data_IF_951267745642
#
_entry.id   IF_951267745642
#
_cell.length_a   1.000
_cell.length_b   1.000
_cell.length_c   1.000
_cell.angle_alpha   90.00
_cell.angle_beta   90.00
_cell.angle_gamma   90.00
#
_symmetry.space_group_name_H-M   'P 1'
#
loop_
_entity.id
_entity.type
_entity.pdbx_description
1 polymer ?
#
# COMPACT_ATOMS: atom_id res chain seq x y z
N UNK A 1 6.13 -21.56 7.70
CA UNK A 1 5.90 -20.48 6.48
C UNK A 1 5.00 -19.48 6.89
N UNK A 2 4.13 -19.05 8.14
CA UNK A 2 3.62 -18.07 8.30
C UNK A 2 4.63 -17.07 9.62
N UNK A 3 5.72 -18.07 10.23
CA UNK A 3 6.86 -17.16 10.56
C UNK A 3 7.24 -16.18 9.68
N UNK A 4 7.85 -17.11 8.35
CA UNK A 4 8.87 -16.02 7.34
C UNK A 4 7.69 -15.16 6.94
N UNK A 5 6.57 -15.34 6.50
CA UNK A 5 5.60 -14.20 5.77
C UNK A 5 5.62 -13.09 6.83
N UNK A 6 5.12 -13.19 8.35
CA UNK A 6 5.12 -12.40 9.43
C UNK A 6 6.56 -11.78 9.49
N UNK A 7 7.50 -12.20 9.73
CA UNK A 7 8.77 -11.44 9.59
C UNK A 7 9.53 -10.84 8.11
N UNK A 8 8.91 -11.73 6.89
CA UNK A 8 8.61 -10.47 5.88
C UNK A 8 8.03 -9.43 5.96
N UNK A 9 6.91 -8.96 6.48
CA UNK A 9 6.05 -7.94 6.79
C UNK A 9 6.83 -6.94 7.73
N UNK A 10 7.23 -7.57 8.52
CA UNK A 10 7.81 -6.58 9.66
C UNK A 10 9.38 -6.20 9.36
N UNK A 11 9.70 -6.81 8.29
CA UNK A 11 11.21 -6.70 7.96
C UNK A 11 11.06 -5.62 7.59
N UNK A 12 10.59 -5.71 6.12
CA UNK A 12 10.87 -4.47 5.26
C UNK A 12 8.99 -4.46 4.75
N UNK A 13 8.23 -4.69 5.10
CA UNK A 13 6.65 -4.74 4.45
C UNK A 13 7.04 -5.61 3.18
N UNK A 14 7.61 -6.31 2.98
CA UNK A 14 7.69 -7.32 1.90
C UNK A 14 8.28 -6.18 0.69
N UNK A 15 9.08 -5.32 0.52
CA UNK A 15 9.88 -4.61 -0.23
C UNK A 15 11.14 -5.66 -0.70
N UNK A 16 10.74 -6.07 -1.86
CA UNK A 16 12.36 -6.59 -2.03
C UNK A 16 13.75 -5.66 -2.11
N UNK A 17 13.43 -4.41 -2.40
CA UNK A 17 14.46 -3.56 -2.88
C UNK A 17 14.66 -3.10 -1.19
N UNK A 18 14.43 -3.77 -0.57
CA UNK A 18 13.99 -2.59 0.97
C UNK A 18 16.30 -2.95 1.47
N UNK A 19 16.34 -2.00 2.16
CA UNK A 19 17.91 -1.83 2.59
C UNK A 19 18.19 -0.79 3.92
N UNK A 20 18.21 -1.54 5.12
CA UNK A 20 18.35 -1.66 6.47
C UNK A 20 19.40 -1.35 6.86
N UNK A 21 19.87 0.02 7.64
CA UNK A 21 20.81 0.49 8.33
C UNK A 21 20.97 0.21 9.49
N UNK A 22 21.59 -0.26 10.75
CA UNK A 22 21.87 0.25 12.40
C UNK A 22 22.52 1.10 12.55
N UNK A 23 22.38 2.24 12.43
CA UNK A 23 23.01 3.26 13.47
C UNK A 23 24.09 3.18 14.08
N UNK A 24 23.92 1.81 14.87
CA UNK A 24 24.99 1.40 16.11
C UNK A 24 25.94 0.84 16.03
N UNK A 25 25.50 -0.26 15.02
CA UNK A 25 26.55 -1.43 14.49
C UNK A 25 27.04 -1.20 13.22
N UNK A 26 26.29 0.25 11.80
CA UNK A 26 26.75 0.19 10.63
C UNK A 26 26.82 -1.12 9.84
N UNK A 27 25.77 -2.11 10.33
CA UNK A 27 25.07 -3.24 9.95
C UNK A 27 24.33 -2.84 8.80
N UNK A 28 24.83 -3.03 7.44
CA UNK A 28 23.33 -3.23 6.31
C UNK A 28 23.13 -4.38 6.33
N UNK A 29 21.54 -4.00 6.42
CA UNK A 29 20.49 -5.32 5.99
C UNK A 29 19.49 -5.30 4.86
N UNK A 30 19.43 -6.15 3.80
CA UNK A 30 19.14 -6.13 2.39
C UNK A 30 17.98 -6.85 1.89
N UNK A 31 17.15 -6.79 1.60
CA UNK A 31 15.70 -7.46 1.06
C UNK A 31 14.30 -7.94 2.02
N UNK A 32 13.92 -8.49 1.24
CA UNK A 32 12.77 -9.19 2.43
C UNK A 32 12.47 -9.36 3.31
N UNK A 33 13.68 -10.34 3.53
CA UNK A 33 14.07 -10.40 5.36
C UNK A 33 14.85 -10.04 6.68
N UNK A 34 15.45 -8.37 5.80
CA UNK A 34 16.41 -7.52 5.97
C UNK A 34 17.52 -8.59 6.30
N UNK A 35 18.04 -9.66 5.54
CA UNK A 35 19.29 -10.54 5.75
C UNK A 35 20.40 -9.56 5.61
N UNK A 36 21.66 -9.56 6.13
CA UNK A 36 22.94 -8.89 6.01
C UNK A 36 24.01 -9.78 4.96
N UNK A 37 24.69 -9.33 4.36
CA UNK A 37 25.79 -10.04 3.89
C UNK A 37 26.27 -10.71 4.82
N UNK A 38 27.05 -10.48 5.68
CA UNK A 38 27.74 -11.09 7.05
C UNK A 38 27.18 -12.71 7.40
N UNK A 39 25.80 -12.81 7.59
CA UNK A 39 24.80 -13.73 7.97
C UNK A 39 24.72 -14.76 6.61
N UNK A 40 24.46 -14.09 5.80
CA UNK A 40 24.63 -14.81 4.58
C UNK A 40 25.80 -15.76 4.20
N UNK A 41 26.60 -14.65 4.43
CA UNK A 41 28.46 -16.02 4.31
C UNK A 41 28.28 -16.38 5.14
N UNK A 42 27.93 -16.48 6.33
CA UNK A 42 28.54 -17.05 7.74
C UNK A 42 27.28 -18.67 7.31
N UNK A 43 25.87 -18.38 6.96
CA UNK A 43 25.22 -19.21 6.95
C UNK A 43 25.83 -20.36 5.69
N UNK A 44 26.51 -20.08 4.71
CA UNK A 44 27.13 -20.64 3.51
C UNK A 44 28.20 -21.58 3.84
N UNK A 45 29.26 -20.66 4.96
CA UNK A 45 30.63 -21.44 5.39
C UNK A 45 30.43 -22.33 6.73
N UNK A 46 29.35 -21.97 7.28
CA UNK A 46 28.87 -22.82 8.84
C UNK A 46 27.77 -24.03 8.35
N UNK A 47 27.04 -23.66 7.91
CA UNK A 47 25.69 -24.41 7.89
C UNK A 47 25.73 -25.25 6.24
N UNK A 48 26.59 -25.35 5.38
CA UNK A 48 26.58 -26.33 4.29
C UNK A 48 25.46 -25.94 2.58
N UNK A 49 24.98 -24.51 3.14
CA UNK A 49 24.07 -23.89 2.33
C UNK A 49 24.68 -23.55 0.87
N UNK A 50 25.26 -23.89 0.30
CA UNK A 50 26.29 -23.97 -0.98
C UNK A 50 25.18 -23.44 -2.32
N UNK A 51 24.29 -22.92 -2.40
CA UNK A 51 22.99 -22.85 -3.40
C UNK A 51 23.40 -21.56 -4.05
N UNK A 52 23.88 -20.59 -3.15
CA UNK A 52 23.79 -19.04 -3.99
C UNK A 52 25.57 -18.71 -3.35
N UNK A 53 26.55 -17.93 -4.41
CA UNK A 53 27.53 -17.42 -4.42
C UNK A 53 27.73 -16.12 -3.66
N UNK A 54 27.20 -15.54 -2.31
CA UNK A 54 27.33 -14.77 -1.69
C UNK A 54 28.27 -13.81 -1.72
N UNK A 55 29.50 -14.53 -1.06
CA UNK A 55 30.72 -13.75 -1.32
C UNK A 55 31.42 -13.15 -2.93
N UNK A 56 30.75 -13.22 -3.75
CA UNK A 56 31.27 -13.01 -4.88
C UNK A 56 30.26 -11.53 -5.30
N UNK A 57 29.10 -11.57 -4.97
CA UNK A 57 27.78 -11.02 -5.67
C UNK A 57 26.91 -10.61 -3.98
N UNK A 58 27.28 -9.38 -3.33
CA UNK A 58 26.50 -9.21 -2.18
C UNK A 58 25.09 -9.19 -2.76
N UNK A 59 24.47 -8.03 -4.09
CA UNK A 59 23.62 -7.80 -4.49
C UNK A 59 22.34 -8.73 -4.93
N UNK A 60 23.09 -9.83 -4.56
CA UNK A 60 22.09 -11.15 -4.85
C UNK A 60 21.16 -11.34 -3.98
N UNK A 61 21.00 -10.63 -2.49
CA UNK A 61 20.42 -10.64 -1.76
C UNK A 61 19.27 -9.36 -2.03
N UNK A 62 19.25 -8.48 -2.75
CA UNK A 62 18.09 -8.38 -3.33
C UNK A 62 16.70 -8.85 -4.32
N UNK A 63 17.33 -9.81 -4.56
CA UNK A 63 16.43 -11.60 -5.07
C UNK A 63 15.62 -12.22 -4.00
N UNK A 64 13.98 -11.95 -4.51
CA UNK A 64 13.23 -12.29 -3.11
C UNK A 64 13.46 -13.24 -2.77
N UNK A 65 13.46 -14.86 -3.34
CA UNK A 65 13.73 -16.02 -3.49
C UNK A 65 15.18 -16.24 -2.48
N UNK A 66 16.31 -15.88 -3.04
CA UNK A 66 17.51 -15.85 -2.35
C UNK A 66 17.75 -15.55 -0.88
N UNK A 67 17.10 -13.64 -0.96
CA UNK A 67 16.72 -13.30 0.09
C UNK A 67 16.12 -14.27 0.95
N UNK A 68 15.04 -14.69 0.91
CA UNK A 68 14.07 -15.65 2.13
C UNK A 68 14.72 -16.84 2.03
N UNK A 69 15.50 -17.56 1.35
CA UNK A 69 16.52 -18.65 1.64
C UNK A 69 17.45 -18.54 3.01
N UNK A 70 18.12 -17.54 2.51
CA UNK A 70 18.96 -16.81 4.03
C UNK A 70 18.02 -16.55 5.06
N UNK A 71 17.07 -15.58 4.85
CA UNK A 71 16.40 -15.96 6.07
C UNK A 71 15.63 -16.96 6.86
N UNK A 72 15.31 -18.09 5.99
CA UNK A 72 14.56 -19.52 6.07
C UNK A 72 15.77 -20.18 6.81
N UNK A 73 17.13 -20.34 6.80
CA UNK A 73 18.39 -20.87 6.52
C UNK A 73 18.33 -20.60 8.30
N UNK A 74 18.16 -19.00 8.47
CA UNK A 74 18.71 -18.08 9.77
C UNK A 74 17.66 -18.70 10.87
N UNK A 75 16.48 -18.59 10.29
CA UNK A 75 15.57 -19.16 11.26
C UNK A 75 15.58 -20.50 11.91
N UNK A 76 15.85 -21.39 11.23
CA UNK A 76 16.48 -22.84 11.24
C UNK A 76 17.27 -22.84 12.33
N UNK A 77 18.58 -21.92 12.04
CA UNK A 77 19.48 -22.02 13.36
C UNK A 77 18.71 -21.63 14.26
N UNK A 78 18.15 -20.43 14.54
CA UNK A 78 18.00 -20.40 16.15
C UNK A 78 17.14 -21.09 16.40
N UNK A 79 16.40 -21.59 15.47
CA UNK A 79 15.03 -22.58 16.43
C UNK A 79 15.81 -23.66 16.93
N UNK A 80 17.07 -24.16 16.33
CA UNK A 80 18.26 -25.50 17.20
C UNK A 80 19.00 -24.39 17.81
N UNK A 81 19.10 -23.40 18.15
CA UNK A 81 20.23 -22.47 19.03
C UNK A 81 20.86 -23.25 20.14
N UNK A 82 22.21 -23.70 19.79
CA UNK A 82 22.73 -24.05 21.68
C UNK A 82 22.06 -25.38 21.61
N UNK A 83 22.27 -26.53 20.36
CA UNK A 83 22.07 -27.67 20.55
C UNK A 83 20.26 -28.04 20.74
N UNK A 84 19.90 -26.85 21.50
CA UNK A 84 18.42 -27.13 21.89
C UNK A 84 17.42 -26.24 20.77
N UNK A 85 16.08 -27.33 21.09
CA UNK A 85 14.51 -26.53 20.59
C UNK A 85 14.25 -25.69 21.23
N UNK A 86 14.29 -24.09 20.38
CA UNK A 86 13.78 -23.14 21.07
C UNK A 86 12.59 -22.68 20.56
N UNK A 87 11.87 -21.95 21.39
CA UNK A 87 10.66 -21.42 21.41
C UNK A 87 10.19 -20.09 20.18
N UNK A 88 9.19 -20.59 19.44
CA UNK A 88 8.64 -19.21 18.59
C UNK A 88 9.65 -18.04 19.59
N UNK A 89 8.60 -17.47 20.45
CA UNK A 89 9.20 -16.33 20.72
C UNK A 89 10.73 -15.97 20.71
N UNK A 90 11.87 -17.00 21.50
CA UNK A 90 12.85 -17.08 21.22
C UNK A 90 13.73 -16.86 19.87
N UNK A 91 13.04 -17.50 18.95
CA UNK A 91 13.46 -17.36 17.56
C UNK A 91 13.33 -15.94 17.06
N UNK A 92 11.84 -15.30 17.10
CA UNK A 92 11.72 -14.20 16.86
C UNK A 92 12.12 -13.36 17.15
N UNK A 93 12.70 -13.20 18.82
CA UNK A 93 13.29 -11.95 19.70
C UNK A 93 14.83 -12.07 19.15
N UNK A 94 15.31 -13.38 18.94
CA UNK A 94 16.48 -13.73 18.35
C UNK A 94 17.09 -12.96 16.80
N UNK A 95 16.23 -13.59 16.41
CA UNK A 95 15.92 -12.58 14.89
C UNK A 95 16.24 -10.87 14.87
N UNK A 96 15.51 -10.45 15.28
CA UNK A 96 15.38 -8.97 15.69
C UNK A 96 16.61 -8.30 16.48
N UNK A 97 17.08 -8.88 17.45
CA UNK A 97 17.94 -8.46 18.33
C UNK A 97 19.41 -9.31 19.01
N UNK A 98 19.40 -10.58 18.39
CA UNK A 98 20.28 -10.78 18.34
C UNK A 98 20.30 -11.97 19.67
N UNK A 99 21.08 -13.06 19.21
CA UNK A 99 20.81 -14.34 20.45
C UNK A 99 21.11 -14.01 22.19
N UNK A 100 21.83 -12.88 22.09
CA UNK A 100 22.34 -12.29 23.48
C UNK A 100 21.15 -11.48 24.08
N UNK A 101 19.94 -10.85 23.17
CA UNK A 101 19.33 -9.71 23.51
C UNK A 101 17.81 -10.68 23.85
N UNK A 102 18.11 -11.73 23.63
CA UNK A 102 16.50 -12.70 23.70
C UNK A 102 15.46 -12.17 24.85
N UNK A 103 15.80 -11.66 26.21
CA UNK A 103 15.41 -11.87 27.23
C UNK A 103 15.35 -10.23 27.21
N UNK A 104 15.77 -9.01 26.89
CA UNK A 104 16.14 -7.57 26.67
C UNK A 104 15.07 -7.21 26.58
N UNK A 105 14.62 -6.12 27.17
CA UNK A 105 13.57 -5.41 27.15
C UNK A 105 12.61 -5.25 26.39
N UNK A 106 13.69 -4.41 25.10
CA UNK A 106 13.93 -3.74 23.56
C UNK A 106 13.52 -4.66 22.48
N UNK A 107 13.65 -6.52 22.79
CA UNK A 107 13.14 -7.26 21.64
C UNK A 107 11.50 -7.18 22.13
N UNK A 108 10.84 -7.03 22.95
CA UNK A 108 9.49 -7.15 23.41
C UNK A 108 8.53 -6.74 22.53
N UNK A 109 8.58 -5.32 21.84
CA UNK A 109 8.25 -4.72 21.13
C UNK A 109 7.88 -5.23 19.86
N UNK A 110 8.93 -5.57 19.36
CA UNK A 110 9.22 -6.69 17.71
C UNK A 110 8.06 -7.83 18.46
N UNK A 111 8.06 -8.06 19.63
CA UNK A 111 7.85 -9.67 19.51
C UNK A 111 6.43 -9.81 19.52
N UNK A 112 5.87 -8.21 20.01
CA UNK A 112 4.62 -7.95 19.99
C UNK A 112 3.67 -7.64 18.73
N UNK A 113 4.57 -6.93 17.76
CA UNK A 113 4.55 -6.65 16.25
C UNK A 113 3.88 -7.89 15.72
N UNK A 114 5.09 -8.83 16.01
CA UNK A 114 4.88 -10.37 15.33
C UNK A 114 3.86 -11.59 15.67
N UNK A 115 3.33 -10.77 17.01
CA UNK A 115 1.89 -11.36 17.42
C UNK A 115 0.63 -11.61 16.27
N UNK A 116 0.48 -9.64 16.56
CA UNK A 116 -0.28 -9.05 15.89
C UNK A 116 -0.32 -9.32 14.32
N UNK A 117 0.57 -9.53 13.43
CA UNK A 117 0.87 -10.20 12.40
C UNK A 117 0.71 -11.54 11.95
N UNK A 118 1.13 -12.48 12.61
CA UNK A 118 0.76 -13.65 13.34
C UNK A 118 -0.95 -14.29 13.40
N UNK A 119 -1.54 -13.10 14.21
CA UNK A 119 -2.95 -13.40 14.47
C UNK A 119 -3.95 -12.91 13.42
N UNK A 120 -3.14 -11.75 13.12
CA UNK A 120 -3.45 -11.97 11.53
C UNK A 120 -3.43 -12.67 9.92
N UNK A 121 -2.73 -13.89 9.94
CA UNK A 121 -2.26 -14.90 9.42
C UNK A 121 -3.42 -16.28 9.68
N UNK A 122 -3.46 -16.54 11.26
CA UNK A 122 -4.00 -17.54 11.69
C UNK A 122 -5.68 -17.25 11.31
N UNK A 123 -5.86 -16.17 11.66
CA UNK A 123 -7.65 -16.26 11.35
C UNK A 123 -7.62 -16.18 9.63
N UNK A 124 -6.79 -16.12 8.82
CA UNK A 124 -7.09 -16.45 7.28
C UNK A 124 -6.95 -18.22 7.03
N UNK A 125 -6.06 -18.77 7.76
CA UNK A 125 -6.00 -19.88 7.59
C UNK A 125 -7.03 -20.90 8.21
N UNK A 126 -8.28 -20.67 8.89
CA UNK A 126 -9.20 -21.52 9.32
C UNK A 126 -10.48 -21.70 8.39
N UNK A 127 -10.14 -21.34 6.82
CA UNK A 127 -10.91 -21.61 6.00
C UNK A 127 -10.18 -22.55 4.98
N UNK A 128 -9.97 -23.43 5.12
CA UNK A 128 -9.56 -25.14 4.16
C UNK A 128 -10.55 -24.48 2.94
N UNK A 129 -10.06 -24.06 1.56
CA UNK A 129 -10.44 -23.80 0.54
C UNK A 129 -10.68 -24.85 -0.32
N UNK A 130 -11.26 -25.18 -1.71
CA UNK A 130 -11.20 -25.79 -2.83
C UNK A 130 -9.72 -25.90 -3.66
N UNK A 131 -8.64 -26.96 -3.92
CA UNK A 131 -7.32 -27.10 -4.36
C UNK A 131 -6.87 -26.27 -5.48
N UNK A 132 -5.96 -25.75 -6.27
CA UNK A 132 -5.12 -25.35 -7.27
C UNK A 132 -6.03 -25.47 -8.67
N UNK A 133 -6.08 -24.00 -8.73
CA UNK A 133 -5.84 -24.18 -10.39
C UNK A 133 -4.30 -23.64 -11.13
N UNK A 134 -4.10 -24.32 -12.18
CA UNK A 134 -2.95 -24.38 -12.97
C UNK A 134 -2.26 -23.02 -13.18
N UNK A 135 -0.85 -23.05 -12.84
CA UNK A 135 -0.15 -21.39 -13.72
C UNK A 135 -0.49 -21.25 -14.71
N UNK A 136 -0.20 -20.06 -14.96
CA UNK A 136 -0.41 -19.39 -16.40
C UNK A 136 1.40 -19.46 -17.01
N UNK A 137 1.51 -20.01 -17.70
CA UNK A 137 3.54 -19.67 -18.36
C UNK A 137 3.25 -18.57 -18.53
N UNK A 138 3.85 -17.43 -18.33
CA UNK A 138 4.21 -16.11 -19.17
C UNK A 138 6.07 -16.14 -19.40
N UNK A 139 6.38 -16.46 -20.52
CA UNK A 139 7.87 -15.82 -21.55
C UNK A 139 8.42 -14.69 -20.47
N UNK A 140 9.22 -15.23 -19.98
CA UNK A 140 10.36 -14.47 -19.39
C UNK A 140 11.96 -13.60 -20.22
N UNK A 141 11.40 -12.36 -20.63
CA UNK A 141 12.61 -11.67 -20.86
C UNK A 141 13.04 -10.53 -20.12
N UNK A 142 14.45 -10.28 -19.41
CA UNK A 142 14.59 -9.19 -18.75
C UNK A 142 14.37 -8.03 -19.57
N UNK A 143 13.78 -7.08 -19.63
CA UNK A 143 13.68 -6.17 -19.83
C UNK A 143 14.62 -4.94 -18.89
N UNK A 144 15.62 -4.67 -19.96
CA UNK A 144 17.15 -3.78 -19.22
C UNK A 144 16.33 -2.39 -18.90
N UNK A 145 16.79 -1.49 -18.13
CA UNK A 145 15.96 -0.42 -17.68
C UNK A 145 16.12 0.99 -18.97
N UNK A 146 15.36 1.00 -19.49
CA UNK A 146 15.21 1.95 -20.73
C UNK A 146 14.63 3.33 -19.46
N UNK A 147 15.78 4.31 -20.18
CA UNK A 147 15.74 5.76 -20.15
C UNK A 147 14.17 6.33 -20.30
N UNK A 148 13.79 7.35 -19.07
CA UNK A 148 12.61 7.52 -19.42
C UNK A 148 10.97 6.90 -19.05
N UNK A 149 10.57 6.65 -18.19
CA UNK A 149 9.34 6.09 -18.33
C UNK A 149 8.42 6.78 -18.32
N UNK A 150 7.97 6.97 -19.39
CA UNK A 150 6.62 7.92 -20.18
C UNK A 150 5.69 7.53 -19.16
N UNK A 151 4.47 7.97 -18.12
CA UNK A 151 3.87 7.78 -17.11
C UNK A 151 2.53 7.73 -17.53
N UNK A 152 2.09 6.50 -18.61
CA UNK A 152 0.83 6.29 -19.11
C UNK A 152 -0.60 6.24 -18.27
N UNK A 153 -1.45 6.94 -18.43
CA UNK A 153 -2.84 6.35 -17.58
C UNK A 153 -3.19 4.82 -18.06
N UNK A 154 -3.03 4.72 -19.33
CA UNK A 154 -3.35 2.58 -20.26
C UNK A 154 -2.37 2.50 -19.80
N UNK A 155 -1.27 2.45 -18.79
CA UNK A 155 -0.33 1.35 -17.93
C UNK A 155 -1.17 0.44 -16.75
N UNK A 156 -1.97 1.92 -16.39
CA UNK A 156 -2.14 1.45 -14.50
C UNK A 156 -4.30 1.29 -14.87
N UNK A 157 -4.42 1.71 -15.62
CA UNK A 157 -6.23 1.78 -15.28
C UNK A 157 -6.76 0.79 -16.80
N UNK A 158 -8.06 0.08 -16.25
CA UNK A 158 -8.43 -0.51 -17.43
C UNK A 158 -9.15 -0.09 -18.20
N UNK A 159 -9.40 -0.31 -19.85
CA UNK A 159 -9.54 0.43 -20.55
C UNK A 159 -11.14 1.04 -20.62
N UNK A 160 -11.87 -0.16 -19.69
CA UNK A 160 -13.37 0.03 -18.98
C UNK A 160 -13.42 1.37 -18.21
N UNK A 161 -12.74 1.96 -17.67
CA UNK A 161 -12.37 3.07 -16.54
C UNK A 161 -12.06 4.34 -17.31
N UNK A 162 -10.62 4.16 -18.64
CA UNK A 162 -10.68 5.07 -19.43
C UNK A 162 -11.35 5.14 -20.69
N UNK A 163 -12.37 4.61 -20.86
CA UNK A 163 -13.43 4.56 -21.53
C UNK A 163 -14.74 5.74 -20.67
N UNK A 164 -14.62 5.46 -19.83
CA UNK A 164 -15.30 6.30 -18.88
C UNK A 164 -15.09 7.85 -18.51
N UNK A 165 -13.84 7.96 -18.48
CA UNK A 165 -12.49 8.83 -18.52
C UNK A 165 -12.80 9.63 -20.22
N UNK A 166 -12.83 9.18 -21.22
CA UNK A 166 -12.86 9.80 -22.20
C UNK A 166 -14.25 10.01 -23.07
N UNK A 167 -15.27 9.73 -22.00
CA UNK A 167 -16.25 9.92 -22.30
C UNK A 167 -16.67 10.98 -20.74
N UNK A 168 -16.22 11.37 -20.14
CA UNK A 168 -16.34 12.52 -19.55
C UNK A 168 -16.07 13.94 -19.98
N UNK A 169 -16.98 14.67 -20.22
CA UNK A 169 -16.64 16.17 -21.44
C UNK A 169 -15.77 16.66 -20.90
N UNK A 170 -15.98 17.02 -19.43
CA UNK A 170 -14.36 18.14 -19.20
C UNK A 170 -13.11 17.37 -19.21
N UNK A 171 -12.77 15.88 -18.78
CA UNK A 171 -12.09 15.09 -19.44
C UNK A 171 -11.36 15.12 -20.57
N UNK A 172 -12.47 14.86 -21.28
CA UNK A 172 -11.83 14.91 -22.97
C UNK A 172 -11.09 16.37 -23.56
N UNK A 173 -12.12 17.41 -23.05
CA UNK A 173 -11.59 19.17 -23.06
C UNK A 173 -10.34 19.21 -22.78
N UNK A 174 -10.06 18.58 -21.52
CA UNK A 174 -8.63 18.86 -20.91
C UNK A 174 -8.03 17.86 -21.88
N UNK A 175 -7.95 16.99 -21.87
CA UNK A 175 -7.09 15.61 -22.94
C UNK A 175 -6.99 16.65 -24.17
N UNK A 176 -7.78 16.58 -25.15
CA UNK A 176 -7.88 17.09 -26.35
C UNK A 176 -6.70 18.68 -26.28
N UNK A 177 -7.44 19.27 -25.29
CA UNK A 177 -6.13 20.52 -25.34
C UNK A 177 -4.96 20.53 -25.30
N UNK A 178 -4.69 19.32 -24.22
CA UNK A 178 -3.41 18.92 -24.02
C UNK A 178 -2.88 17.89 -25.03
N UNK A 179 -3.43 17.55 -26.19
CA UNK A 179 -3.03 16.67 -27.26
C UNK A 179 -2.37 15.35 -27.34
N UNK A 180 -3.49 15.09 -26.10
CA UNK A 180 -3.67 13.44 -25.53
C UNK A 180 -4.34 12.45 -26.58
N UNK A 181 -4.03 11.72 -26.62
CA UNK A 181 -4.91 10.60 -27.79
C UNK A 181 -5.13 9.40 -27.15
N UNK A 182 -5.83 8.72 -27.24
CA UNK A 182 -6.70 7.12 -26.85
C UNK A 182 -5.37 6.10 -26.83
N UNK A 183 -5.11 5.71 -25.65
CA UNK A 183 -4.28 4.56 -25.49
C UNK A 183 -2.69 4.91 -25.38
N UNK A 184 -2.60 6.52 -25.51
CA UNK A 184 -1.24 6.78 -24.94
C UNK A 184 -2.03 8.31 -24.13
N UNK A 185 -2.15 8.24 -22.91
CA UNK A 185 -3.01 9.39 -22.15
C UNK A 185 -1.41 9.48 -21.23
N UNK A 186 -0.91 10.64 -20.95
CA UNK A 186 0.14 10.87 -20.18
C UNK A 186 -0.72 11.24 -18.78
N UNK A 187 0.39 10.99 -17.36
CA UNK A 187 0.00 11.70 -16.62
C UNK A 187 0.27 12.97 -16.31
N UNK A 188 -0.01 13.69 -15.90
CA UNK A 188 0.76 15.02 -15.30
C UNK A 188 1.30 14.70 -14.29
N UNK A 189 2.49 15.28 -14.26
CA UNK A 189 3.90 15.33 -13.68
C UNK A 189 4.39 16.48 -13.04
N UNK A 190 4.76 16.56 -11.62
CA UNK A 190 5.36 17.66 -11.20
C UNK A 190 6.83 18.24 -11.23
N UNK A 191 7.29 19.01 -10.44
CA UNK A 191 8.82 19.15 -10.89
C UNK A 191 9.93 17.79 -10.49
N UNK A 192 9.46 17.25 -9.87
CA UNK A 192 9.94 15.70 -9.48
C UNK A 192 9.73 14.89 -10.18
N UNK A 193 8.90 15.17 -11.26
CA UNK A 193 8.69 13.94 -11.91
C UNK A 193 7.79 12.69 -11.23
N UNK A 194 6.73 13.07 -10.40
CA UNK A 194 6.08 12.39 -9.82
C UNK A 194 4.55 12.46 -10.37
N UNK A 195 3.56 11.33 -10.46
CA UNK A 195 2.46 11.58 -11.39
C UNK A 195 1.42 12.00 -10.48
N UNK A 196 0.78 12.74 -10.95
CA UNK A 196 -0.57 13.40 -9.94
C UNK A 196 -1.58 13.34 -10.99
N UNK A 197 -2.75 13.34 -10.76
CA UNK A 197 -3.95 13.96 -10.75
C UNK A 197 -4.52 15.36 -11.16
N UNK A 198 -4.91 16.00 -12.27
CA UNK A 198 -5.12 16.86 -12.57
C UNK A 198 -6.66 17.18 -11.89
N UNK A 199 -7.39 18.44 -11.31
CA UNK A 199 -8.22 18.29 -10.54
C UNK A 199 -9.79 18.22 -11.44
N UNK A 200 -9.30 18.61 -12.97
CA UNK A 200 -10.78 17.47 -13.54
C UNK A 200 -10.88 16.29 -13.81
N UNK A 201 -9.30 15.47 -14.04
CA UNK A 201 -9.49 14.25 -13.86
C UNK A 201 -10.09 13.37 -12.60
N UNK A 202 -9.33 13.91 -11.26
CA UNK A 202 -9.93 13.39 -10.14
C UNK A 202 -11.28 13.27 -9.65
N UNK A 203 -11.63 15.18 -10.01
CA UNK A 203 -13.61 14.95 -10.25
C UNK A 203 -14.42 14.37 -10.80
N UNK A 204 -13.53 13.79 -12.11
CA UNK A 204 -14.47 12.85 -12.82
C UNK A 204 -14.62 11.35 -12.78
N UNK A 205 -12.97 11.15 -12.00
CA UNK A 205 -13.20 9.49 -10.96
C UNK A 205 -14.47 9.75 -9.87
N UNK A 206 -13.99 10.23 -9.26
CA UNK A 206 -14.78 10.86 -8.18
C UNK A 206 -16.07 10.63 -8.17
N UNK A 207 -17.01 11.43 -9.66
CA UNK A 207 -18.03 11.32 -9.88
C UNK A 207 -18.33 10.06 -10.73
N UNK A 208 -17.22 9.06 -10.86
CA UNK A 208 -17.70 7.99 -12.04
C UNK A 208 -18.11 6.72 -11.02
N UNK A 209 -16.45 7.14 -9.74
CA UNK A 209 -16.89 5.70 -8.94
C UNK A 209 -18.49 6.18 -8.17
N UNK A 210 -18.63 7.25 -8.11
CA UNK A 210 -20.14 7.32 -7.10
C UNK A 210 -20.72 7.00 -7.64
N UNK A 211 -20.98 7.36 -9.10
CA UNK A 211 -22.63 7.16 -9.70
C UNK A 211 -22.71 5.77 -10.06
N UNK A 212 -21.43 5.43 -10.59
CA UNK A 212 -21.63 3.72 -10.57
C UNK A 212 -21.36 2.37 -9.52
N UNK A 213 -21.31 3.00 -8.22
CA UNK A 213 -21.24 1.93 -6.80
C UNK A 213 -21.67 2.52 -5.75
N UNK A 214 -22.00 4.55 -6.04
CA UNK A 214 -22.52 4.88 -4.28
C UNK A 214 -23.85 5.81 -4.58
N UNK A 215 -24.57 5.91 -5.38
CA UNK A 215 -25.40 6.64 -6.02
C UNK A 215 -26.82 6.70 -4.92
N UNK A 216 -26.92 5.70 -4.05
CA UNK A 216 -27.72 5.11 -3.09
C UNK A 216 -27.23 5.96 -1.47
N UNK A 217 -25.60 6.16 -1.57
CA UNK A 217 -25.07 5.87 -0.11
C UNK A 217 -24.75 7.39 -0.07
N UNK A 218 -25.44 8.54 -1.60
CA UNK A 218 -25.34 9.87 -0.59
C UNK A 218 -23.62 10.76 -0.77
N UNK A 219 -22.92 9.99 -1.25
CA UNK A 219 -21.07 10.31 -0.52
C UNK A 219 -21.76 11.44 -2.25
N UNK A 220 -20.84 13.03 -1.76
CA UNK A 220 -20.68 13.55 -2.52
C UNK A 220 -19.05 13.45 -3.01
N UNK A 221 -18.71 13.56 -4.22
CA UNK A 221 -17.59 13.71 -5.25
C UNK A 221 -16.70 14.49 -4.04
N UNK A 222 -17.07 15.84 -4.55
CA UNK A 222 -16.19 16.87 -4.16
C UNK A 222 -15.44 16.70 -2.94
N UNK A 223 -16.38 16.06 -1.74
CA UNK A 223 -15.44 15.70 -0.73
C UNK A 223 -14.82 14.96 -0.65
N UNK A 224 -14.52 13.84 -1.61
CA UNK A 224 -13.54 12.71 -2.04
C UNK A 224 -12.70 13.45 -3.12
N UNK A 225 -12.52 14.24 -3.76
CA UNK A 225 -11.95 15.55 -4.17
C UNK A 225 -10.73 16.27 -3.27
N UNK A 226 -11.60 16.47 -2.08
CA UNK A 226 -10.87 17.64 -1.27
C UNK A 226 -10.02 16.70 -0.30
N UNK A 227 -10.66 15.33 0.00
CA UNK A 227 -9.85 14.57 0.33
C UNK A 227 -8.96 14.00 -0.01
N UNK A 228 -8.71 13.96 -1.14
CA UNK A 228 -7.84 13.76 -2.24
C UNK A 228 -6.51 14.53 -2.11
N UNK A 229 -6.55 15.97 -2.24
CA UNK A 229 -5.84 16.84 -2.03
C UNK A 229 -5.49 17.02 -0.69
N UNK A 230 -5.73 16.87 0.52
CA UNK A 230 -5.59 16.49 1.85
C UNK A 230 -4.31 15.46 1.83
N UNK A 231 -4.59 14.41 1.75
CA UNK A 231 -4.06 13.00 1.95
C UNK A 231 -3.06 12.85 1.22
N UNK A 232 -3.26 13.01 0.32
CA UNK A 232 -2.23 12.48 -0.79
C UNK A 232 -1.63 13.81 -1.75
N UNK A 233 -2.36 14.92 -2.21
CA UNK A 233 -1.95 16.05 -2.73
C UNK A 233 -2.59 16.03 -3.97
N UNK A 234 -3.34 14.79 -4.57
CA UNK A 234 -3.69 13.91 -5.41
C UNK A 234 -2.37 13.49 -6.28
N UNK A 235 -1.18 13.02 -5.61
CA UNK A 235 -0.50 11.92 -5.91
C UNK A 235 -0.89 10.56 -6.24
N UNK A 236 -0.37 9.81 -7.56
CA UNK A 236 -1.08 8.80 -7.70
C UNK A 236 -0.84 7.64 -6.74
N UNK A 237 1.08 7.71 -6.40
CA UNK A 237 1.34 6.91 -6.10
C UNK A 237 0.86 7.25 -4.55
N UNK A 238 0.28 7.97 -3.91
CA UNK A 238 0.92 8.55 -2.04
C UNK A 238 1.94 9.92 -1.92
N UNK A 239 2.35 9.49 -0.86
CA UNK A 239 3.30 10.53 -0.39
C UNK A 239 3.92 9.49 0.63
N UNK A 240 4.95 10.13 1.36
CA UNK A 240 5.84 9.06 2.34
C UNK A 240 4.83 8.77 3.09
N UNK A 241 3.75 9.39 3.48
CA UNK A 241 2.90 9.08 5.01
C UNK A 241 1.71 7.94 4.34
N UNK A 242 1.15 8.24 2.78
CA UNK A 242 -0.08 7.46 2.50
C UNK A 242 0.31 6.89 0.85
N UNK A 243 -0.27 5.83 1.13
CA UNK A 243 -0.21 5.10 -0.83
C UNK A 243 -1.58 5.36 -1.35
N UNK A 244 -1.07 5.67 -2.94
CA UNK A 244 -2.04 5.81 -3.43
C UNK A 244 -2.66 7.31 -3.22
N UNK A 245 -4.02 7.45 -3.96
CA UNK A 245 -5.17 8.78 -4.53
C UNK A 245 -5.42 9.36 -3.01
N UNK A 246 -5.86 7.88 -2.61
CA UNK A 246 -6.94 8.32 -1.25
C UNK A 246 -6.50 8.03 -0.01
N UNK A 247 -5.11 7.41 0.03
CA UNK A 247 -4.13 7.41 1.36
C UNK A 247 -3.99 6.39 2.10
N UNK A 248 -5.35 5.70 1.45
CA UNK A 248 -6.02 4.04 2.54
C UNK A 248 -4.64 3.54 2.61
N UNK A 249 -4.42 2.64 3.89
CA UNK A 249 -3.60 1.32 3.89
C UNK A 249 -4.24 0.14 3.56
N UNK A 250 -3.11 -0.47 2.89
CA UNK A 250 -3.81 -1.58 2.21
C UNK A 250 -4.58 -2.51 3.09
N UNK A 251 -4.58 -2.77 4.27
CA UNK A 251 -5.39 -3.45 5.29
C UNK A 251 -6.87 -2.86 5.82
N UNK A 252 -6.92 -1.77 5.89
CA UNK A 252 -7.98 -1.22 5.66
C UNK A 252 -9.23 -1.62 4.11
N UNK A 253 -8.31 -1.27 2.92
CA UNK A 253 -8.89 -1.70 1.85
C UNK A 253 -9.09 -2.78 1.31
N UNK A 254 -8.51 -3.87 2.08
CA UNK A 254 -8.70 -4.98 1.96
C UNK A 254 -9.67 -5.82 3.10
N UNK A 255 -9.83 -5.10 4.23
CA UNK A 255 -10.64 -5.29 4.80
C UNK A 255 -12.34 -4.69 4.20
N UNK A 256 -12.47 -4.06 3.65
CA UNK A 256 -13.44 -3.19 3.01
C UNK A 256 -13.79 -4.10 1.89
N UNK A 257 -13.10 -4.69 1.35
CA UNK A 257 -13.50 -5.37 0.48
C UNK A 257 -13.29 -6.83 1.06
N UNK A 258 -12.73 -7.61 1.80
CA UNK A 258 -13.09 -8.83 2.38
C UNK A 258 -14.17 -8.87 3.10
N UNK A 259 -14.43 -8.23 3.92
CA UNK A 259 -15.52 -8.03 5.44
C UNK A 259 -16.57 -7.00 5.05
N UNK A 260 -16.36 -6.04 4.54
CA UNK A 260 -17.68 -5.19 3.91
C UNK A 260 -18.48 -5.36 2.90
N UNK A 261 -17.70 -6.38 2.21
CA UNK A 261 -18.40 -6.54 0.83
C UNK A 261 -18.41 -5.54 -0.12
N UNK A 262 -17.10 -5.01 -0.34
CA UNK A 262 -17.34 -3.92 -1.87
C UNK A 262 -15.89 -4.66 -2.47
N UNK A 263 -16.86 -5.18 -3.98
CA UNK A 263 -16.40 -5.92 -4.83
C UNK A 263 -15.84 -5.63 -5.62
N UNK A 264 -16.45 -4.33 -6.32
CA UNK A 264 -16.33 -3.68 -7.61
C UNK A 264 -15.08 -3.70 -7.93
N UNK A 265 -14.15 -3.26 -7.19
CA UNK A 265 -12.79 -3.53 -7.88
C UNK A 265 -11.63 -4.59 -6.93
N UNK A 266 -10.85 -5.33 -7.19
CA UNK A 266 -10.24 -6.33 -6.35
C UNK A 266 -8.71 -5.61 -5.96
N UNK A 267 -8.54 -6.22 -4.85
CA UNK A 267 -7.72 -5.32 -4.09
C UNK A 267 -6.69 -6.36 -3.64
N UNK A 268 -5.61 -7.61 -4.42
CA UNK A 268 -4.65 -8.22 -3.54
C UNK A 268 -3.41 -7.43 -2.92
N UNK A 269 -3.07 -6.58 -3.70
CA UNK A 269 -1.52 -6.31 -3.17
C UNK A 269 -1.72 -4.73 -2.71
N UNK A 270 -0.66 -4.06 -2.15
CA UNK A 270 -0.76 -2.58 -1.88
C UNK A 270 -0.27 -1.54 -3.22
N UNK A 271 0.15 -2.43 -4.03
CA UNK A 271 0.85 -1.53 -5.58
C UNK A 271 -1.32 -1.32 -6.34
N UNK A 272 -2.08 -2.00 -6.26
CA UNK A 272 -3.54 -1.66 -6.44
C UNK A 272 -3.72 -0.86 -6.35
N UNK A 273 -3.43 -0.27 -5.32
CA UNK A 273 -3.95 1.53 -4.83
C UNK A 273 -3.00 2.30 -5.66
N UNK A 274 -2.72 1.82 -6.28
CA UNK A 274 -1.55 2.88 -7.40
C UNK A 274 -2.39 3.42 -8.15
N UNK A 275 -3.79 2.46 -8.65
CA UNK A 275 -4.71 2.66 -9.63
C UNK A 275 -5.72 3.35 -9.22
N UNK A 276 -5.82 4.75 -9.75
CA UNK A 276 -6.70 5.85 -9.14
C UNK A 276 -7.78 5.61 -9.07
N UNK A 277 -8.59 4.35 -10.10
CA UNK A 277 -9.74 3.78 -9.83
C UNK A 277 -10.33 3.26 -8.47
N UNK A 278 -9.23 2.12 -8.67
CA UNK A 278 -9.05 0.99 -7.23
C UNK A 278 -8.72 2.39 -5.71
N UNK A 279 -7.81 3.11 -6.12
CA UNK A 279 -7.77 3.86 -4.93
C UNK A 279 -8.99 5.10 -4.57
N UNK A 280 -9.70 5.26 -5.48
CA UNK A 280 -10.76 6.18 -5.20
C UNK A 280 -11.62 5.51 -4.49
N UNK A 281 -12.02 4.41 -5.34
CA UNK A 281 -13.32 3.17 -4.98
C UNK A 281 -13.58 2.95 -3.07
N UNK A 282 -11.71 2.25 -2.83
CA UNK A 282 -11.87 2.07 -1.53
C UNK A 282 -11.74 3.52 -0.26
N UNK A 283 -11.51 4.65 -1.13
CA UNK A 283 -11.79 5.77 -0.70
C UNK A 283 -13.59 6.21 -0.34
N UNK A 284 -13.99 6.16 -1.28
CA UNK A 284 -15.39 6.19 -1.24
C UNK A 284 -15.98 4.97 -0.27
N UNK A 285 -15.90 3.68 -0.34
CA UNK A 285 -16.04 2.48 0.28
C UNK A 285 -16.10 3.04 1.38
N UNK A 286 -14.70 3.77 2.55
CA UNK A 286 -14.26 3.80 3.29
C UNK A 286 -15.02 4.79 4.35
N UNK A 287 -15.15 6.00 3.36
CA UNK A 287 -16.18 7.44 3.86
C UNK A 287 -17.57 6.78 3.82
N UNK A 288 -18.26 6.21 3.01
CA UNK A 288 -19.42 5.13 3.09
C UNK A 288 -19.67 4.74 4.61
N UNK A 289 -18.39 3.91 5.04
CA UNK A 289 -18.76 3.17 6.10
C UNK A 289 -18.52 4.14 7.46
N UNK A 290 -17.30 5.16 7.28
CA UNK A 290 -17.45 6.04 8.21
C UNK A 290 -18.60 6.95 8.39
N UNK A 291 -19.86 7.23 7.34
CA UNK A 291 -21.16 8.21 7.74
C UNK A 291 -21.77 7.38 8.70
N UNK A 292 -21.54 6.24 8.85
CA UNK A 292 -22.40 5.18 9.54
C UNK A 292 -22.13 4.56 10.44
N UNK A 293 -20.83 5.56 11.40
CA UNK A 293 -20.53 4.68 11.90
C UNK A 293 -21.14 4.21 13.17
N UNK A 294 -20.37 3.29 13.78
CA UNK A 294 -21.84 2.66 14.95
C UNK A 294 -23.24 3.07 15.12
N UNK A 295 -23.54 2.42 13.80
CA UNK A 295 -24.97 2.38 13.71
C UNK A 295 -25.44 3.74 13.51
N UNK A 296 -24.78 5.13 13.46
CA UNK A 296 -25.49 6.31 13.04
C UNK A 296 -24.82 7.40 12.41
N UNK A 297 -25.86 8.10 11.87
CA UNK A 297 -25.06 9.22 10.71
C UNK A 297 -24.09 9.94 11.87
N UNK A 298 -22.68 10.22 11.13
CA UNK A 298 -21.92 11.22 11.55
C UNK A 298 -21.64 12.33 10.29
N UNK A 299 -21.13 13.37 11.41
CA UNK A 299 -21.12 14.44 10.98
C UNK A 299 -19.63 14.36 10.02
N UNK A 300 -19.86 15.76 9.00
CA UNK A 300 -18.69 15.55 7.71
C UNK A 300 -17.21 15.52 8.50
N UNK A 301 -17.28 16.08 10.11
CA UNK A 301 -15.77 16.68 10.31
C UNK A 301 -15.45 15.56 11.30
N UNK A 302 -16.37 14.53 11.85
CA UNK A 302 -16.08 13.71 12.67
C UNK A 302 -15.79 12.57 11.57
N UNK A 303 -16.02 12.49 10.38
CA UNK A 303 -15.93 11.16 8.95
C UNK A 303 -14.68 11.70 8.63
N UNK A 304 -14.20 12.79 8.76
CA UNK A 304 -12.93 13.66 8.15
C UNK A 304 -11.74 13.07 8.90
N UNK A 305 -11.90 13.39 10.49
CA UNK A 305 -11.23 12.73 11.59
C UNK A 305 -10.70 11.25 11.60
N UNK A 306 -12.02 10.39 11.75
CA UNK A 306 -11.71 9.31 11.61
C UNK A 306 -11.34 8.70 9.99
N UNK A 307 -11.19 9.18 9.04
CA UNK A 307 -10.57 8.75 7.88
C UNK A 307 -9.13 8.92 8.39
N UNK A 308 -8.77 10.19 8.68
CA UNK A 308 -7.23 10.21 8.37
C UNK A 308 -6.43 9.61 10.01
N UNK A 309 -6.76 9.39 10.94
CA UNK A 309 -6.71 8.83 12.16
C UNK A 309 -7.25 7.34 12.82
N UNK A 310 -8.08 7.03 11.90
CA UNK A 310 -9.38 6.04 12.38
C UNK A 310 -9.94 6.38 13.42
N UNK A 311 -11.06 5.35 13.04
CA UNK A 311 -12.31 5.98 13.95
C UNK A 311 -12.65 6.13 15.82
N UNK A 312 -11.40 5.69 16.34
CA UNK A 312 -11.37 5.41 17.58
C UNK A 312 -10.72 6.86 18.06
N UNK A 313 -9.95 7.21 17.40
CA UNK A 313 -8.55 8.09 17.53
C UNK A 313 -9.37 9.72 17.29
N UNK A 314 -10.53 9.91 17.10
CA UNK A 314 -11.27 11.01 17.27
C UNK A 314 -11.80 11.71 18.48
N UNK A 315 -10.79 12.75 17.91
CA UNK A 315 -10.78 14.33 19.69
C UNK A 315 -11.31 15.71 18.59
N UNK A 316 -12.46 15.85 18.72
CA UNK A 316 -13.21 17.13 17.95
C UNK A 316 -12.94 18.43 18.83
N UNK A 317 -12.54 18.07 20.10
CA UNK A 317 -12.47 19.47 20.80
C UNK A 317 -10.87 20.55 20.16
N UNK A 318 -9.94 19.85 19.50
CA UNK A 318 -9.18 20.47 19.01
C UNK A 318 -9.34 20.91 17.16
N UNK A 319 -9.38 22.15 16.91
CA UNK A 319 -9.86 22.86 15.72
C UNK A 319 -8.14 22.26 14.74
N UNK A 320 -8.02 21.17 14.35
CA UNK A 320 -7.17 20.60 13.84
C UNK A 320 -6.26 21.13 12.37
N UNK A 321 -5.59 21.67 11.70
CA UNK A 321 -4.77 22.87 10.53
C UNK A 321 -5.40 22.03 9.74
N UNK A 322 -5.40 20.90 9.42
CA UNK A 322 -5.47 19.61 8.72
C UNK A 322 -7.15 20.03 8.21
N UNK A 323 -8.14 19.91 9.17
CA UNK A 323 -9.30 20.36 8.40
C UNK A 323 -9.74 21.48 7.90
N UNK A 324 -9.07 23.09 8.65
CA UNK A 324 -9.37 24.15 8.01
C UNK A 324 -8.60 23.84 6.60
N UNK A 325 -7.84 23.13 6.24
CA UNK A 325 -7.35 23.52 4.81
C UNK A 325 -8.28 22.02 4.40
N UNK A 326 -8.68 21.20 4.88
CA UNK A 326 -9.96 20.51 3.93
C UNK A 326 -11.37 21.33 3.55
N UNK A 327 -11.46 22.58 4.37
CA UNK A 327 -12.81 23.15 4.38
C UNK A 327 -12.26 23.80 3.36
N UNK A 328 -10.86 24.65 3.09
CA UNK A 328 -10.98 25.73 2.18
C UNK A 328 -11.09 25.31 0.93
N UNK A 329 -10.01 23.78 0.67
CA UNK A 329 -10.22 23.17 -0.50
C UNK A 329 -12.06 22.46 -1.19
N UNK A 330 -12.59 22.18 0.30
CA UNK A 330 -13.80 21.86 -0.37
C UNK A 330 -14.82 23.04 -0.84
N UNK A 331 -14.59 23.78 -0.50
CA UNK A 331 -15.41 25.60 -0.97
C UNK A 331 -15.07 25.71 -2.28
N UNK A 332 -13.64 25.12 -2.42
CA UNK A 332 -12.72 25.71 -3.85
C UNK A 332 -13.73 24.76 -5.14
N UNK A 333 -13.81 23.41 -4.39
CA UNK A 333 -14.39 22.75 -5.34
C UNK A 333 -15.94 22.59 -5.69
N UNK A 334 -16.79 23.00 -4.58
CA UNK A 334 -18.30 23.35 -4.77
C UNK A 334 -18.12 24.61 -5.18
N UNK A 335 -17.46 25.46 -5.53
CA UNK A 335 -17.48 26.76 -6.53
C UNK A 335 -17.28 26.66 -7.87
N UNK A 336 -16.84 25.36 -8.09
CA UNK A 336 -16.43 25.26 -9.57
C UNK A 336 -17.52 24.54 -9.67
N UNK A 337 -18.30 23.91 -9.31
CA UNK A 337 -19.53 23.11 -9.46
C UNK A 337 -20.58 23.52 -9.84
N UNK A 338 -20.71 24.78 -9.27
CA UNK A 338 -21.39 25.98 -9.41
C UNK A 338 -21.78 26.64 -10.18
N UNK A 339 -20.13 27.23 -11.07
CA UNK A 339 -19.77 27.98 -12.05
C UNK A 339 -20.42 26.65 -13.14
N UNK A 340 -20.25 25.63 -13.14
CA UNK A 340 -20.02 24.68 -14.48
C UNK A 340 -21.78 24.41 -14.65
N UNK A 341 -22.30 24.25 -13.71
CA UNK A 341 -23.72 24.24 -13.76
C UNK A 341 -24.70 25.61 -14.36
N UNK A 342 -24.20 26.92 -13.87
CA UNK A 342 -24.34 27.93 -14.37
C UNK A 342 -24.07 28.20 -16.06
N UNK A 343 -23.10 27.59 -16.27
CA UNK A 343 -22.76 27.47 -18.14
C UNK A 343 -23.03 26.91 -18.80
N UNK A 344 -23.98 25.69 -18.17
CA UNK A 344 -24.64 24.60 -19.18
C UNK A 344 -25.84 25.26 -19.04
#
# INVERSE_FOLDING_TARGET
MEMICAIAELESNRQPLAMGCDKKTNLITIGIMQVAPKVAEWIVREEDYLLFPVEEDPDILYKPFVNVYFGAAYLRWLSNFDGKIRTEEFVVRAYSGGTKKVNHKSTLPYWKRYLQVKECYLSRKQFDGPSPIEAPTFPTSPVSPSKGFDLYWDSRVSSEDMEHMWNHLDVFKEWIKSKEIRGKVRFSCNKEKKPYLSRVELRAIAEIIVSKYFSTRGINPTVLCALADVVSMRFIDGNETSTGLMGIDYSTAFWLYKEMGYRAYRVDYIEDLTNPFVSMYFGAAYLAWLSEYEGRERSLQFIFHAYISGPKNVHLEETCPKWLKFEQILARYERTKRKIEFAR
#
